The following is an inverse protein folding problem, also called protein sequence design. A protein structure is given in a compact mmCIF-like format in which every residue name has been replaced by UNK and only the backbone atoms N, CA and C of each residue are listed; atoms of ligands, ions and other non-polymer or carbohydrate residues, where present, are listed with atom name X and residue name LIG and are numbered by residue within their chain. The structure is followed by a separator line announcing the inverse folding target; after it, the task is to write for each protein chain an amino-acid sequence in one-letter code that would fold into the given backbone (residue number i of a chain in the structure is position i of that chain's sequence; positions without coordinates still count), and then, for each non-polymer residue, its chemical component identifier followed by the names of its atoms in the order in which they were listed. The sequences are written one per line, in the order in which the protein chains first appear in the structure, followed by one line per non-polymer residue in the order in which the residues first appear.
data_IF_552160828327
#
_entry.id   IF_552160828327
#
_cell.length_a   1.000
_cell.length_b   1.000
_cell.length_c   1.000
_cell.angle_alpha   90.00
_cell.angle_beta   90.00
_cell.angle_gamma   90.00
#
_symmetry.space_group_name_H-M   'P 1'
#
loop_
_entity.id
_entity.type
_entity.pdbx_description
1 polymer ?
#
# COMPACT_ATOMS: atom_id res chain seq x y z
N UNK A 1 19.41 -14.87 -3.67
CA UNK A 1 18.77 -13.19 -4.15
C UNK A 1 20.36 -12.80 -3.82
N UNK A 2 21.10 -12.12 -4.68
CA UNK A 2 22.50 -11.28 -4.46
C UNK A 2 22.89 -10.25 -5.24
N UNK A 3 22.61 -8.50 -4.62
CA UNK A 3 23.28 -7.62 -5.17
C UNK A 3 24.34 -7.78 -5.59
N UNK A 4 25.09 -7.53 -6.51
CA UNK A 4 26.83 -7.34 -7.38
C UNK A 4 26.55 -5.99 -7.31
N UNK A 5 25.90 -5.03 -7.92
CA UNK A 5 26.13 -3.53 -7.62
C UNK A 5 24.82 -2.34 -7.75
N UNK A 6 24.76 -1.52 -7.22
CA UNK A 6 24.17 -0.43 -7.31
C UNK A 6 24.67 1.04 -8.07
N UNK A 7 24.28 1.14 -9.31
CA UNK A 7 24.67 2.57 -9.39
C UNK A 7 23.65 3.82 -9.33
N UNK A 8 24.12 4.79 -8.47
CA UNK A 8 23.08 5.45 -7.99
C UNK A 8 23.74 6.73 -8.88
N UNK A 9 22.42 7.62 -9.48
CA UNK A 9 22.72 9.34 -10.70
C UNK A 9 21.96 10.05 -10.00
N UNK A 10 22.41 11.49 -9.50
CA UNK A 10 21.89 12.48 -8.98
C UNK A 10 22.14 13.56 -9.82
N UNK A 11 20.89 14.03 -10.84
CA UNK A 11 21.58 15.21 -12.13
C UNK A 11 23.00 14.87 -12.43
N UNK A 12 24.06 15.57 -12.54
CA UNK A 12 25.23 14.97 -13.29
C UNK A 12 25.88 13.90 -12.40
N UNK A 13 25.61 13.67 -11.52
CA UNK A 13 26.69 12.87 -10.56
C UNK A 13 26.13 11.66 -10.43
N UNK A 14 27.41 10.32 -10.37
CA UNK A 14 26.83 9.20 -10.55
C UNK A 14 28.44 8.11 -9.43
N UNK A 15 27.54 7.53 -8.89
CA UNK A 15 28.35 6.60 -7.75
C UNK A 15 27.76 5.17 -8.17
N UNK A 16 28.65 4.10 -8.44
CA UNK A 16 28.71 2.85 -8.21
C UNK A 16 29.34 1.90 -6.97
N UNK A 17 28.39 1.41 -6.12
CA UNK A 17 28.78 0.53 -5.06
C UNK A 17 28.41 -1.23 -5.49
N UNK A 18 30.04 -1.59 -5.47
CA UNK A 18 30.09 -2.87 -5.69
C UNK A 18 30.01 -3.49 -4.54
N UNK A 19 28.99 -4.94 -4.15
CA UNK A 19 28.97 -5.95 -3.43
C UNK A 19 29.78 -7.34 -3.44
N UNK A 20 30.03 -8.20 -2.36
CA UNK A 20 30.33 -9.52 -2.35
C UNK A 20 29.26 -10.34 -2.25
N UNK A 21 29.16 -11.55 -2.85
CA UNK A 21 27.77 -12.35 -2.36
C UNK A 21 27.70 -12.61 -1.15
N UNK A 22 29.08 -12.55 -0.14
CA UNK A 22 28.73 -13.11 1.34
C UNK A 22 28.45 -11.97 2.09
N UNK A 23 29.66 -11.66 3.18
CA UNK A 23 29.31 -10.14 3.89
C UNK A 23 29.42 -8.98 3.15
N UNK A 24 28.59 -8.12 3.56
CA UNK A 24 29.29 -6.80 3.03
C UNK A 24 28.80 -5.87 4.20
N UNK A 25 29.92 -5.06 4.63
CA UNK A 25 29.68 -3.65 5.55
C UNK A 25 30.00 -2.22 4.76
N UNK A 26 28.78 -1.63 4.97
CA UNK A 26 29.02 -0.27 4.82
C UNK A 26 29.47 0.80 5.62
N UNK A 27 30.76 0.97 5.96
CA UNK A 27 31.03 1.73 7.13
C UNK A 27 31.65 2.75 6.78
N UNK A 28 30.97 3.67 7.98
CA UNK A 28 31.87 5.10 7.72
C UNK A 28 32.33 5.22 9.67
N UNK A 29 33.59 5.87 9.69
CA UNK A 29 33.60 6.29 11.09
C UNK A 29 33.08 7.55 11.76
N UNK A 30 32.07 8.51 10.38
CA UNK A 30 30.99 9.46 10.88
C UNK A 30 29.79 8.72 11.07
N UNK A 31 28.95 9.38 11.71
CA UNK A 31 27.77 9.34 11.54
C UNK A 31 26.93 10.72 10.67
N UNK A 32 26.11 9.98 10.23
CA UNK A 32 25.18 10.76 8.74
C UNK A 32 25.65 10.82 7.39
N UNK A 33 26.76 10.36 6.89
CA UNK A 33 27.60 10.43 5.86
C UNK A 33 26.76 9.54 4.80
N UNK A 34 25.41 9.15 5.12
CA UNK A 34 24.42 8.14 4.27
C UNK A 34 24.54 6.82 4.09
N UNK A 35 25.00 5.82 5.24
CA UNK A 35 24.86 4.43 5.38
C UNK A 35 23.41 3.46 4.90
N UNK A 36 22.61 4.09 5.97
CA UNK A 36 20.83 4.33 5.61
C UNK A 36 20.53 4.77 4.70
N UNK A 37 20.87 6.20 3.38
CA UNK A 37 20.77 6.41 2.73
C UNK A 37 21.05 5.68 1.78
N UNK A 38 21.87 4.72 1.63
CA UNK A 38 22.41 3.70 0.70
C UNK A 38 21.10 2.49 0.64
N UNK A 39 21.34 2.24 1.84
CA UNK A 39 20.14 0.98 1.99
C UNK A 39 18.85 1.01 1.62
N UNK A 40 18.53 2.25 1.58
CA UNK A 40 17.21 2.87 1.56
C UNK A 40 17.34 2.52 -0.05
N UNK A 41 18.17 3.10 -0.56
CA UNK A 41 18.28 3.53 -2.08
C UNK A 41 18.41 2.15 -2.81
N UNK A 42 18.79 0.88 -1.97
CA UNK A 42 19.28 0.16 -2.74
C UNK A 42 17.37 -1.34 -2.46
N UNK A 43 16.92 -0.55 -1.62
CA UNK A 43 15.51 -0.88 -1.27
C UNK A 43 14.45 -0.26 -2.61
N UNK A 44 14.67 1.05 -2.91
CA UNK A 44 13.91 1.90 -3.49
C UNK A 44 14.19 1.11 -4.90
N UNK A 45 15.55 0.87 -5.28
CA UNK A 45 15.59 0.51 -6.94
C UNK A 45 15.13 -0.70 -6.95
N UNK A 46 14.71 -1.56 -6.06
CA UNK A 46 13.50 -2.80 -5.69
C UNK A 46 11.97 -2.58 -6.19
N UNK A 47 11.95 -1.11 -6.54
CA UNK A 47 10.95 -0.80 -6.51
C UNK A 47 9.89 -0.48 -5.12
N UNK A 48 10.39 -0.45 -4.33
CA UNK A 48 9.85 -0.44 -2.84
C UNK A 48 9.41 1.04 -2.71
N UNK A 49 8.28 1.55 -2.11
CA UNK A 49 7.98 3.02 -1.84
C UNK A 49 8.44 3.88 -0.59
N UNK A 50 9.84 3.66 -0.99
CA UNK A 50 10.80 3.60 0.23
C UNK A 50 11.14 5.31 0.90
N UNK A 51 10.89 5.97 1.98
CA UNK A 51 10.65 7.34 2.27
C UNK A 51 11.85 8.11 2.02
N UNK A 52 12.18 9.15 1.79
CA UNK A 52 12.97 9.93 1.34
C UNK A 52 14.17 10.25 2.65
N UNK A 53 15.48 10.60 2.70
CA UNK A 53 16.05 11.07 3.73
C UNK A 53 16.33 12.19 3.36
N UNK A 54 16.94 12.94 4.30
CA UNK A 54 16.94 14.41 4.74
C UNK A 54 17.57 15.01 3.40
N UNK A 55 18.63 14.35 2.67
CA UNK A 55 19.66 15.28 2.01
C UNK A 55 19.45 14.90 0.72
N UNK A 56 18.58 13.61 0.58
CA UNK A 56 18.65 13.28 -0.99
C UNK A 56 16.94 12.99 -0.97
N UNK A 57 16.68 13.16 -2.69
CA UNK A 57 15.15 12.77 -2.87
C UNK A 57 14.97 11.97 -4.00
N UNK A 58 15.08 10.83 -3.60
CA UNK A 58 14.70 9.42 -4.51
C UNK A 58 14.35 9.84 -5.87
N UNK A 59 13.16 10.35 -5.75
CA UNK A 59 12.30 11.12 -6.95
C UNK A 59 13.26 11.76 -7.99
N UNK A 60 14.20 12.34 -7.10
CA UNK A 60 15.14 12.82 -8.28
C UNK A 60 16.69 11.94 -8.76
N UNK A 61 16.76 10.97 -8.44
CA UNK A 61 17.58 10.16 -8.34
C UNK A 61 17.49 8.64 -9.41
N UNK A 62 17.97 8.36 -10.63
CA UNK A 62 18.12 7.08 -11.01
C UNK A 62 19.09 6.01 -10.57
N UNK A 63 18.32 4.89 -10.27
CA UNK A 63 19.36 4.05 -10.16
C UNK A 63 19.12 2.45 -10.96
N UNK A 64 20.73 2.01 -10.74
CA UNK A 64 20.85 0.87 -11.84
C UNK A 64 21.13 -0.48 -10.90
N UNK A 65 20.81 -1.68 -10.19
CA UNK A 65 20.88 -2.36 -9.76
C UNK A 65 21.05 -3.76 -10.66
N UNK A 66 22.02 -4.59 -9.99
CA UNK A 66 22.72 -5.69 -11.08
C UNK A 66 22.45 -6.27 -9.90
N UNK A 67 21.31 -7.58 -10.29
CA UNK A 67 21.08 -8.81 -9.43
C UNK A 67 21.04 -9.87 -9.34
N UNK A 68 21.77 -10.68 -8.71
CA UNK A 68 21.83 -12.05 -9.55
C UNK A 68 20.82 -12.99 -8.64
N UNK A 69 20.03 -14.16 -9.06
CA UNK A 69 19.25 -14.90 -8.33
C UNK A 69 18.93 -16.56 -9.16
N UNK A 70 19.37 -17.39 -8.56
CA UNK A 70 19.18 -18.97 -9.58
C UNK A 70 20.09 -18.84 -10.54
N UNK A 71 21.44 -18.25 -10.83
CA UNK A 71 22.14 -17.81 -12.15
C UNK A 71 21.54 -16.86 -13.30
N UNK A 72 20.21 -16.22 -12.50
CA UNK A 72 19.78 -15.25 -13.59
C UNK A 72 20.26 -14.00 -13.09
N UNK A 73 20.77 -13.13 -13.80
CA UNK A 73 21.37 -11.63 -13.94
C UNK A 73 20.31 -10.90 -14.49
N UNK A 74 19.58 -9.71 -13.31
CA UNK A 74 18.90 -8.92 -13.31
C UNK A 74 19.39 -7.51 -13.63
N UNK A 75 18.80 -7.17 -14.74
CA UNK A 75 19.22 -5.46 -14.84
C UNK A 75 17.92 -4.53 -14.50
N UNK A 76 18.11 -4.18 -12.89
CA UNK A 76 17.27 -3.59 -12.91
C UNK A 76 17.49 -1.69 -12.65
N UNK A 77 16.65 -1.00 -13.78
CA UNK A 77 16.46 0.65 -13.59
C UNK A 77 15.61 1.22 -13.47
N UNK A 78 15.62 1.94 -12.27
CA UNK A 78 14.18 2.78 -11.52
C UNK A 78 14.68 4.27 -12.32
N UNK A 79 13.69 5.10 -12.41
CA UNK A 79 13.13 6.52 -12.48
C UNK A 79 12.61 6.83 -12.21
N UNK A 80 12.36 7.55 -11.63
CA UNK A 80 11.23 7.83 -10.38
C UNK A 80 9.76 6.32 -10.01
N UNK A 81 8.76 6.39 -11.11
CA UNK A 81 7.67 4.98 -11.39
C UNK A 81 8.11 4.74 -12.11
N UNK A 82 9.08 5.06 -12.71
CA UNK A 82 9.07 3.75 -14.17
C UNK A 82 10.35 2.53 -13.55
N UNK A 83 9.82 1.63 -14.10
CA UNK A 83 11.39 0.46 -13.36
C UNK A 83 11.06 -0.58 -14.68
N UNK A 84 12.11 -0.79 -14.96
CA UNK A 84 12.86 -1.45 -16.29
C UNK A 84 13.42 -2.39 -16.14
N UNK A 85 13.39 -3.47 -16.17
CA UNK A 85 13.97 -5.19 -15.90
C UNK A 85 14.83 -5.80 -17.28
N UNK A 86 16.01 -5.91 -17.56
CA UNK A 86 16.55 -6.85 -18.46
C UNK A 86 17.21 -8.09 -17.70
N UNK A 87 16.31 -9.05 -18.52
CA UNK A 87 16.83 -10.58 -18.21
C UNK A 87 17.49 -10.94 -19.78
N UNK A 88 19.00 -11.01 -19.60
CA UNK A 88 19.11 -11.71 -20.81
C UNK A 88 18.84 -10.32 -22.23
N UNK A 89 18.00 -10.94 -23.05
CA UNK A 89 17.51 -10.27 -24.41
C UNK A 89 16.20 -9.53 -23.78
N UNK A 90 15.35 -10.00 -22.94
CA UNK A 90 14.07 -9.85 -22.52
C UNK A 90 14.27 -8.49 -21.92
N UNK A 91 13.28 -7.48 -22.26
CA UNK A 91 13.30 -6.09 -21.33
C UNK A 91 11.73 -5.78 -21.12
N UNK A 92 11.26 -5.97 -19.76
CA UNK A 92 10.12 -5.47 -19.32
C UNK A 92 10.15 -4.29 -18.44
N UNK A 93 8.59 -3.73 -18.36
CA UNK A 93 8.44 -2.18 -17.83
C UNK A 93 7.49 -1.99 -17.10
N UNK A 94 7.50 -1.82 -15.92
CA UNK A 94 6.52 -1.70 -14.68
C UNK A 94 6.42 0.07 -14.95
N UNK A 95 5.37 0.09 -13.95
CA UNK A 95 4.94 1.46 -13.75
C UNK A 95 4.07 1.04 -12.26
N UNK A 96 5.13 2.05 -11.34
CA UNK A 96 5.26 2.09 -9.61
C UNK A 96 4.29 3.05 -9.12
N UNK A 97 3.63 2.67 -7.99
CA UNK A 97 3.17 1.35 -7.24
C UNK A 97 1.74 0.30 -8.07
N UNK A 98 1.19 0.95 -9.14
CA UNK A 98 0.94 -0.17 -9.68
C UNK A 98 0.88 -1.16 -10.17
N UNK A 99 2.04 -1.51 -10.56
CA UNK A 99 2.80 -3.02 -11.25
C UNK A 99 3.59 -3.36 -10.48
N UNK A 100 3.77 -3.56 -8.73
CA UNK A 100 4.86 -3.20 -7.89
C UNK A 100 4.83 -5.22 -7.67
N UNK A 101 4.06 -5.68 -7.59
CA UNK A 101 3.83 -7.37 -7.43
C UNK A 101 4.26 -8.07 -8.48
N UNK A 102 3.78 -7.59 -9.53
CA UNK A 102 3.95 -8.28 -10.97
C UNK A 102 5.69 -8.04 -11.04
N UNK A 103 6.17 -7.09 -10.82
CA UNK A 103 7.59 -6.40 -10.74
C UNK A 103 8.32 -7.75 -9.81
N UNK A 104 7.41 -8.08 -8.23
CA UNK A 104 8.32 -8.88 -7.43
C UNK A 104 7.89 -10.30 -7.74
N UNK A 105 7.06 -10.61 -8.59
CA UNK A 105 6.27 -12.03 -8.48
C UNK A 105 7.73 -12.48 -9.90
N UNK A 106 8.18 -11.54 -10.70
CA UNK A 106 9.54 -11.98 -11.70
C UNK A 106 10.84 -12.48 -10.33
N UNK A 107 10.88 -11.36 -9.45
CA UNK A 107 12.02 -11.20 -8.43
C UNK A 107 12.18 -12.28 -7.62
N UNK A 108 11.05 -12.73 -7.09
CA UNK A 108 10.87 -13.64 -5.86
C UNK A 108 10.29 -14.89 -6.29
N UNK A 109 9.91 -15.30 -7.53
CA UNK A 109 9.06 -16.48 -8.02
C UNK A 109 8.09 -16.90 -7.45
N UNK A 110 7.03 -15.75 -6.84
CA UNK A 110 5.40 -16.05 -6.56
C UNK A 110 4.80 -15.11 -6.82
N UNK A 111 3.49 -15.57 -7.21
CA UNK A 111 2.22 -14.50 -7.40
C UNK A 111 1.62 -14.29 -6.13
N UNK A 112 1.64 -14.87 -4.87
CA UNK A 112 0.78 -14.84 -3.32
C UNK A 112 1.03 -13.23 -3.06
N UNK A 113 0.43 -12.47 -3.70
CA UNK A 113 0.36 -11.27 -3.00
C UNK A 113 0.93 -10.83 -1.40
N UNK A 114 0.30 -11.64 -0.05
CA UNK A 114 0.58 -11.54 1.06
C UNK A 114 1.80 -12.34 1.20
N UNK A 115 2.61 -13.31 0.48
CA UNK A 115 3.72 -13.25 0.74
C UNK A 115 4.83 -11.74 0.16
N UNK A 116 4.61 -11.76 -1.24
CA UNK A 116 4.98 -10.62 -1.48
C UNK A 116 4.87 -8.97 -0.44
N UNK A 117 3.83 -8.69 -0.60
CA UNK A 117 3.51 -7.48 0.66
C UNK A 117 4.18 -7.56 1.78
N UNK A 118 4.73 -9.06 2.48
CA UNK A 118 5.39 -8.86 3.50
C UNK A 118 6.70 -9.50 3.81
N UNK A 119 7.95 -9.62 2.44
CA UNK A 119 8.49 -9.80 2.09
C UNK A 119 9.37 -9.22 2.66
N UNK A 120 9.75 -7.84 2.41
CA UNK A 120 10.49 -6.82 2.61
C UNK A 120 10.71 -6.76 4.49
N UNK A 121 9.82 -7.03 5.06
CA UNK A 121 9.78 -7.20 6.93
C UNK A 121 10.64 -8.45 6.89
N UNK A 122 10.30 -9.56 6.30
CA UNK A 122 11.45 -10.93 6.24
C UNK A 122 12.59 -10.20 6.42
N UNK A 123 13.23 -9.76 5.64
CA UNK A 123 14.85 -9.48 5.35
C UNK A 123 15.25 -7.89 5.42
N UNK A 124 14.79 -6.65 5.62
CA UNK A 124 14.98 -5.86 6.00
C UNK A 124 14.88 -5.61 7.51
N UNK A 125 15.88 -4.95 8.22
CA UNK A 125 15.94 -3.77 9.46
C UNK A 125 16.68 -3.04 9.63
N UNK A 126 15.45 -2.22 9.58
CA UNK A 126 15.46 -0.24 9.54
C UNK A 126 16.08 -0.04 11.01
N UNK A 127 17.39 0.60 11.28
CA UNK A 127 17.97 1.32 12.33
C UNK A 127 16.86 2.11 13.51
N UNK A 128 15.61 2.43 12.86
CA UNK A 128 14.63 3.19 14.02
C UNK A 128 14.08 2.10 14.21
N UNK A 129 12.57 1.14 13.01
CA UNK A 129 11.63 0.65 14.05
C UNK A 129 12.06 -0.89 13.49
N UNK A 130 12.84 -1.06 12.68
CA UNK A 130 13.12 -2.70 12.09
C UNK A 130 13.82 -3.79 13.55
N UNK A 131 14.29 -3.06 14.88
CA UNK A 131 14.83 -4.08 15.62
C UNK A 131 13.68 -3.57 16.41
N UNK A 132 12.87 -3.16 16.32
CA UNK A 132 11.46 -3.83 17.41
C UNK A 132 10.12 -4.19 16.92
N UNK A 133 10.03 -4.50 15.56
CA UNK A 133 9.08 -5.28 14.53
C UNK A 133 9.44 -6.39 14.78
N UNK A 134 8.39 -7.30 15.71
CA UNK A 134 8.58 -9.01 15.72
C UNK A 134 7.28 -8.79 14.57
N UNK A 135 6.51 -8.92 15.16
CA UNK A 135 5.03 -9.49 14.40
C UNK A 135 3.69 -9.18 13.04
N UNK A 136 4.02 -7.56 13.82
CA UNK A 136 3.26 -6.65 13.13
C UNK A 136 3.49 -5.25 12.73
N UNK A 137 3.37 -4.52 12.13
CA UNK A 137 3.91 -2.98 12.08
C UNK A 137 3.76 -2.84 11.04
N UNK A 138 4.91 -1.48 10.59
CA UNK A 138 5.41 -0.67 9.94
C UNK A 138 7.14 -1.18 9.72
N UNK A 139 7.20 -1.73 8.52
CA UNK A 139 8.52 -2.04 8.35
C UNK A 139 9.38 -0.92 8.19
N UNK A 140 9.21 -0.08 6.86
CA UNK A 140 9.31 1.66 6.79
C UNK A 140 8.28 2.58 5.76
N UNK A 141 8.08 3.50 6.05
CA UNK A 141 7.24 4.08 5.57
C UNK A 141 5.98 3.81 5.65
N UNK A 142 5.12 3.64 4.89
CA UNK A 142 3.78 3.13 4.63
C UNK A 142 4.03 1.33 4.44
N UNK A 143 4.95 0.90 4.28
CA UNK A 143 5.00 -0.83 4.09
C UNK A 143 4.58 -1.54 5.28
N UNK A 144 4.27 -2.43 5.85
CA UNK A 144 3.46 -2.86 6.37
C UNK A 144 4.07 -4.30 6.47
N UNK A 145 4.22 -4.68 7.94
CA UNK A 145 4.50 -6.50 7.99
C UNK A 145 3.48 -7.42 8.97
N UNK A 146 3.38 -8.24 8.41
CA UNK A 146 2.00 -8.97 9.54
C UNK A 146 2.53 -10.74 9.21
N UNK A 147 2.63 -11.59 10.32
CA UNK A 147 3.55 -12.89 10.33
C UNK A 147 1.68 -13.89 9.93
N UNK A 148 0.73 -13.37 10.05
CA UNK A 148 -0.33 -13.83 9.80
C UNK A 148 -0.46 -14.19 8.22
N UNK A 149 -0.40 -13.03 7.56
CA UNK A 149 -0.80 -13.10 6.18
C UNK A 149 0.45 -13.85 5.57
N UNK A 150 2.04 -14.00 5.98
CA UNK A 150 3.52 -14.86 5.32
C UNK A 150 3.42 -15.61 5.72
N UNK A 151 2.68 -16.81 6.77
CA UNK A 151 2.17 -18.00 7.41
C UNK A 151 1.14 -18.58 6.46
N UNK A 152 0.20 -17.75 6.26
CA UNK A 152 -1.10 -18.22 5.81
C UNK A 152 -0.40 -18.16 4.20
N UNK A 153 0.05 -17.02 3.15
CA UNK A 153 0.62 -17.48 2.23
C UNK A 153 1.63 -18.54 1.77
N UNK A 154 2.33 -18.46 3.12
CA UNK A 154 3.50 -19.65 2.69
C UNK A 154 3.49 -20.75 2.41
N UNK A 155 1.76 -21.10 3.43
CA UNK A 155 1.08 -22.39 3.60
C UNK A 155 0.37 -22.36 2.26
N UNK A 156 0.10 -21.91 1.72
CA UNK A 156 -1.20 -21.89 0.35
C UNK A 156 -2.44 -22.10 0.94
N UNK A 157 -2.43 -21.45 2.07
CA UNK A 157 -4.09 -21.20 2.62
C UNK A 157 -4.73 -20.48 2.09
N UNK A 158 -5.94 -20.88 1.77
CA UNK A 158 -7.50 -20.29 1.13
C UNK A 158 -8.26 -19.56 2.68
N UNK A 159 -8.18 -18.38 2.79
CA UNK A 159 -8.75 -17.43 3.41
C UNK A 159 -9.48 -16.38 2.89
N UNK A 160 -9.64 -16.18 1.44
CA UNK A 160 -10.24 -15.17 0.55
C UNK A 160 -11.30 -14.67 1.49
N UNK A 161 -12.47 -15.47 1.62
CA UNK A 161 -14.17 -15.28 2.76
C UNK A 161 -13.42 -14.72 3.88
N UNK A 162 -12.40 -15.05 4.37
CA UNK A 162 -12.55 -14.26 5.97
C UNK A 162 -12.20 -13.29 6.05
N UNK A 163 -10.87 -12.54 4.71
CA UNK A 163 -10.43 -11.43 4.66
C UNK A 163 -11.30 -10.43 3.98
N UNK A 164 -12.12 -11.16 2.80
CA UNK A 164 -13.60 -10.02 2.25
C UNK A 164 -14.24 -9.56 3.36
N UNK A 165 -15.02 -10.30 4.65
CA UNK A 165 -14.96 -10.19 5.54
C UNK A 165 -14.63 -9.21 6.35
N UNK A 166 -13.49 -9.32 7.03
CA UNK A 166 -12.50 -8.52 7.58
C UNK A 166 -12.84 -7.40 6.77
N UNK A 167 -12.20 -7.21 5.50
CA UNK A 167 -12.75 -5.91 5.00
C UNK A 167 -13.50 -5.15 4.80
N UNK A 168 -14.61 -5.98 4.74
CA UNK A 168 -15.77 -4.95 5.17
C UNK A 168 -16.35 -4.48 6.09
N UNK A 169 -15.77 -5.09 7.67
CA UNK A 169 -15.94 -4.65 8.73
C UNK A 169 -15.51 -3.65 8.61
N UNK A 170 -13.71 -4.02 8.59
CA UNK A 170 -12.75 -2.38 8.86
C UNK A 170 -13.68 -1.20 8.13
N UNK A 171 -14.34 -0.85 7.43
CA UNK A 171 -14.85 -0.08 6.53
C UNK A 171 -16.40 -0.17 7.20
N UNK A 172 -17.14 -0.68 7.38
CA UNK A 172 -18.16 -0.36 8.46
C UNK A 172 -17.65 0.17 9.29
N UNK A 173 -17.10 -0.38 9.90
CA UNK A 173 -16.73 0.36 11.64
C UNK A 173 -16.10 1.79 11.81
N UNK A 174 -15.55 1.89 10.31
CA UNK A 174 -15.24 3.24 10.06
C UNK A 174 -15.93 4.00 10.08
N UNK A 175 -17.43 3.32 9.55
CA UNK A 175 -18.40 4.74 8.90
C UNK A 175 -19.47 4.99 10.26
N UNK A 176 -19.51 3.89 11.27
CA UNK A 176 -20.37 3.64 12.26
C UNK A 176 -19.88 4.80 13.06
N UNK A 177 -18.02 4.50 13.02
CA UNK A 177 -17.33 5.48 14.27
C UNK A 177 -17.69 6.83 13.96
N UNK A 178 -17.61 7.23 12.84
CA UNK A 178 -17.91 8.49 12.02
C UNK A 178 -19.18 9.25 12.20
N UNK A 179 -20.22 8.40 12.40
CA UNK A 179 -21.49 8.15 13.21
C UNK A 179 -21.57 8.66 14.40
N UNK A 180 -21.07 8.27 14.97
CA UNK A 180 -20.78 8.06 16.66
C UNK A 180 -20.13 9.22 16.90
N UNK A 181 -19.35 9.58 16.03
CA UNK A 181 -18.85 11.28 16.60
C UNK A 181 -19.33 12.32 16.56
N UNK A 182 -20.10 12.32 14.98
CA UNK A 182 -20.83 13.11 15.17
C UNK A 182 -22.32 13.46 15.86
N UNK A 183 -22.98 12.01 16.59
CA UNK A 183 -23.94 12.09 17.70
C UNK A 183 -23.36 12.32 18.80
N UNK A 184 -21.75 12.15 18.73
CA UNK A 184 -21.67 13.07 20.51
C UNK A 184 -21.17 14.68 20.18
N UNK A 185 -20.53 15.04 18.97
CA UNK A 185 -20.78 16.33 18.67
C UNK A 185 -22.29 17.02 18.95
N UNK A 186 -23.20 16.33 18.63
CA UNK A 186 -24.68 16.82 18.15
C UNK A 186 -25.02 16.94 20.20
N UNK A 187 -24.63 15.92 21.21
CA UNK A 187 -25.09 15.75 22.30
C UNK A 187 -24.26 16.89 23.11
N UNK A 188 -22.33 17.80 22.34
CA UNK A 188 -22.22 18.78 23.03
C UNK A 188 -22.98 20.17 22.58
N UNK A 189 -23.43 20.03 21.22
CA UNK A 189 -24.02 21.43 20.83
C UNK A 189 -25.51 21.41 21.70
N UNK A 190 -26.35 20.57 22.04
CA UNK A 190 -27.54 20.28 22.34
C UNK A 190 -27.29 20.62 23.81
N UNK A 191 -26.24 20.39 25.03
CA UNK A 191 -25.93 20.46 25.90
C UNK A 191 -25.73 22.11 26.02
N UNK A 192 -24.60 22.50 24.81
CA UNK A 192 -24.19 24.26 25.11
C UNK A 192 -25.43 24.99 24.88
N UNK A 193 -26.07 24.63 24.18
CA UNK A 193 -27.46 25.76 23.25
C UNK A 193 -29.09 25.64 23.89
N UNK A 194 -29.19 24.68 24.66
CA UNK A 194 -30.61 23.91 24.36
C UNK A 194 -31.48 23.38 23.27
N UNK A 195 -32.60 23.01 23.86
CA UNK A 195 -33.43 22.33 22.49
C UNK A 195 -33.96 23.73 21.43
N UNK A 196 -33.01 23.40 20.33
CA UNK A 196 -33.29 24.23 18.95
C UNK A 196 -34.70 23.34 18.71
N UNK A 197 -36.03 23.45 18.66
CA UNK A 197 -36.67 23.45 17.93
C UNK A 197 -37.21 24.29 16.81
N UNK A 198 -37.00 24.18 15.89
CA UNK A 198 -37.81 24.78 14.66
C UNK A 198 -38.18 24.13 13.52
N UNK A 199 -39.23 24.91 13.03
CA UNK A 199 -40.63 24.51 12.43
C UNK A 199 -40.41 24.03 11.19
N UNK A 200 -41.62 22.95 10.99
CA UNK A 200 -42.10 21.97 10.24
C UNK A 200 -42.26 22.59 8.56
N UNK A 201 -41.79 23.84 8.22
CA UNK A 201 -42.36 24.25 6.87
C UNK A 201 -40.97 24.58 6.04
N UNK A 202 -39.79 23.89 6.47
CA UNK A 202 -38.60 24.10 5.60
C UNK A 202 -38.15 22.83 5.03
N UNK A 203 -38.64 21.82 5.65
CA UNK A 203 -38.66 20.26 5.23
C UNK A 203 -39.13 20.04 3.76
N UNK A 204 -40.42 20.60 3.05
CA UNK A 204 -41.08 20.62 1.98
C UNK A 204 -40.06 21.56 1.09
N UNK A 205 -39.94 22.39 1.25
CA UNK A 205 -38.76 22.97 -0.18
C UNK A 205 -37.47 22.78 0.19
N UNK A 206 -37.11 21.58 1.03
CA UNK A 206 -35.76 20.98 0.82
C UNK A 206 -35.90 20.13 0.31
N UNK A 207 -37.05 18.88 0.32
CA UNK A 207 -37.72 17.92 -0.29
C UNK A 207 -37.65 18.21 -1.36
N UNK A 208 -38.18 19.34 -2.04
CA UNK A 208 -38.50 19.58 -3.72
C UNK A 208 -37.14 20.09 -3.86
N UNK A 209 -36.20 20.56 -3.03
CA UNK A 209 -34.78 20.85 -4.02
C UNK A 209 -34.04 19.60 -4.50
N UNK A 210 -34.58 18.86 -3.55
CA UNK A 210 -33.67 17.27 -3.34
C UNK A 210 -34.18 16.57 -4.62
N UNK A 211 -35.41 16.21 -4.79
CA UNK A 211 -36.21 15.60 -6.29
C UNK A 211 -35.52 16.49 -7.39
N UNK A 212 -35.95 17.96 -7.38
CA UNK A 212 -34.94 18.28 -8.53
C UNK A 212 -33.67 18.23 -8.86
N UNK A 213 -32.90 18.06 -7.47
CA UNK A 213 -31.29 17.60 -7.59
C UNK A 213 -30.86 16.67 -8.54
N UNK A 214 -31.85 15.59 -7.57
CA UNK A 214 -31.34 14.02 -8.12
C UNK A 214 -32.07 13.95 -9.56
N UNK A 215 -33.01 14.59 -10.00
CA UNK A 215 -33.23 14.38 -11.38
C UNK A 215 -32.37 15.44 -12.66
N UNK A 216 -31.84 16.21 -12.07
CA UNK A 216 -30.50 16.91 -12.39
C UNK A 216 -29.48 16.15 -12.60
N UNK A 217 -29.22 15.61 -11.83
CA UNK A 217 -27.94 14.82 -11.73
C UNK A 217 -28.14 13.43 -12.76
N UNK A 218 -29.19 13.19 -12.68
CA UNK A 218 -29.61 11.75 -13.54
C UNK A 218 -29.22 11.99 -15.08
N UNK A 219 -30.25 13.01 -15.83
CA UNK A 219 -30.32 14.24 -16.60
C UNK A 219 -28.68 13.75 -17.35
N UNK A 220 -28.09 14.56 -16.07
CA UNK A 220 -26.39 15.25 -16.15
C UNK A 220 -25.75 13.84 -16.52
N UNK A 221 -26.23 12.83 -16.05
CA UNK A 221 -25.08 11.39 -16.65
C UNK A 221 -25.57 10.97 -17.95
N UNK A 222 -26.91 10.82 -17.52
CA UNK A 222 -27.38 10.78 -19.59
C UNK A 222 -26.93 11.20 -20.53
N UNK A 223 -26.50 12.83 -20.20
CA UNK A 223 -26.12 13.80 -21.24
C UNK A 223 -24.24 13.46 -21.56
N UNK A 224 -24.22 13.14 -19.96
CA UNK A 224 -22.52 12.46 -20.49
C UNK A 224 -22.20 11.08 -21.36
N UNK A 225 -23.39 10.45 -20.94
CA UNK A 225 -22.81 9.12 -22.00
C UNK A 225 -23.30 9.50 -24.12
N UNK A 226 -24.63 10.55 -23.81
CA UNK A 226 -24.42 10.65 -24.85
C UNK A 226 -23.37 11.21 -25.64
N UNK A 227 -22.76 12.51 -24.87
CA UNK A 227 -21.78 13.64 -25.25
C UNK A 227 -20.27 12.63 -25.60
N UNK A 228 -20.56 11.34 -24.51
CA UNK A 228 -19.21 9.93 -24.78
C UNK A 228 -19.04 9.57 -26.23
N UNK A 229 -20.40 8.83 -26.74
CA UNK A 229 -21.10 8.29 -27.51
C UNK A 229 -20.65 9.01 -28.85
N UNK A 230 -20.94 10.78 -28.82
CA UNK A 230 -20.61 11.41 -30.07
C UNK A 230 -19.50 11.41 -29.91
N UNK A 231 -18.63 11.57 -28.90
CA UNK A 231 -17.35 11.58 -29.09
C UNK A 231 -16.44 10.70 -29.80
N UNK A 232 -16.62 9.36 -29.55
CA UNK A 232 -16.40 7.82 -30.02
C UNK A 232 -16.66 7.58 -31.03
N UNK A 233 -17.98 7.85 -31.89
CA UNK A 233 -18.64 7.99 -33.04
C UNK A 233 -17.56 8.95 -34.03
N UNK A 234 -16.87 10.22 -33.97
CA UNK A 234 -16.48 10.58 -34.26
C UNK A 234 -15.00 10.11 -34.45
N UNK A 235 -14.31 9.64 -33.40
CA UNK A 235 -13.17 9.13 -33.37
C UNK A 235 -13.09 7.86 -34.20
N UNK A 236 -14.17 7.09 -34.11
CA UNK A 236 -14.74 5.91 -34.88
C UNK A 236 -14.14 6.00 -36.60
N UNK A 237 -15.18 7.38 -37.26
CA UNK A 237 -15.40 7.63 -37.77
C UNK A 237 -13.78 8.01 -38.62
N UNK A 238 -12.91 9.00 -37.58
CA UNK A 238 -11.33 9.74 -38.18
C UNK A 238 -10.90 8.22 -38.03
N UNK A 239 -11.16 7.32 -37.45
CA UNK A 239 -10.10 5.94 -37.68
C UNK A 239 -10.15 4.88 -38.82
N UNK A 240 -11.62 4.72 -39.34
CA UNK A 240 -12.32 4.20 -40.79
C UNK A 240 -11.90 4.72 -41.85
N UNK A 241 -11.79 6.11 -41.66
CA UNK A 241 -11.14 7.08 -42.90
C UNK A 241 -9.42 6.61 -42.98
N UNK A 242 -8.90 7.05 -41.72
CA UNK A 242 -7.36 6.98 -41.92
C UNK A 242 -6.71 5.39 -42.22
N UNK A 243 -7.90 4.40 -42.02
CA UNK A 243 -7.78 3.09 -42.17
C UNK A 243 -7.85 2.77 -43.51
N UNK A 244 -8.24 3.35 -44.81
CA UNK A 244 -8.61 3.79 -46.09
C UNK A 244 -9.37 2.12 -46.93
N UNK A 245 -10.38 1.52 -45.91
CA UNK A 245 -10.63 0.37 -46.07
C UNK A 245 -11.56 0.26 -46.97
N UNK A 246 -12.04 -1.13 -47.83
CA UNK A 246 -13.23 -1.10 -49.19
C UNK A 246 -13.36 -2.69 -48.72
N UNK A 247 -14.53 -2.80 -49.54
CA UNK A 247 -15.57 -3.44 -49.02
C UNK A 247 -16.49 -4.17 -50.70
N UNK A 248 -15.91 -5.37 -50.77
CA UNK A 248 -16.27 -5.90 -52.73
C UNK A 248 -17.52 -6.86 -52.41
N UNK A 249 -18.25 -5.91 -53.45
CA UNK A 249 -19.85 -6.53 -53.34
C UNK A 249 -19.64 -7.96 -54.40
N UNK A 250 -20.54 -8.93 -54.25
CA UNK A 250 -20.49 -9.92 -54.78
C UNK A 250 -20.37 -10.14 -56.81
N UNK A 251 -20.96 -8.25 -57.04
CA UNK A 251 -20.46 -8.32 -58.73
C UNK A 251 -19.14 -8.29 -58.85
N UNK A 252 -17.75 -7.39 -58.25
CA UNK A 252 -16.77 -7.41 -57.83
C UNK A 252 -16.56 -5.97 -57.64
N UNK A 253 -17.62 -5.10 -57.80
CA UNK A 253 -17.59 -3.58 -57.27
C UNK A 253 -16.66 -3.43 -56.33
N UNK A 254 -15.93 -2.84 -55.72
CA UNK A 254 -15.55 -2.05 -54.88
C UNK A 254 -15.75 -0.70 -54.29
N UNK A 255 -16.51 -1.01 -52.92
CA UNK A 255 -17.07 0.68 -52.10
C UNK A 255 -15.80 1.37 -51.03
N UNK A 256 -15.91 2.13 -51.35
CA UNK A 256 -14.55 2.65 -49.76
C UNK A 256 -15.62 2.90 -48.68
N UNK A 257 -14.64 2.31 -47.69
CA UNK A 257 -15.51 2.58 -46.22
C UNK A 257 -15.41 4.01 -45.58
N UNK A 258 -16.18 4.85 -45.60
CA UNK A 258 -16.32 6.32 -45.26
C UNK A 258 -17.23 6.77 -44.81
N UNK A 259 -17.09 8.14 -44.48
CA UNK A 259 -18.90 8.32 -43.57
C UNK A 259 -19.55 8.69 -44.95
N UNK A 260 -19.68 8.45 -45.91
CA UNK A 260 -20.79 8.98 -47.58
C UNK A 260 -21.16 7.50 -47.55
N UNK A 261 -20.69 6.25 -47.43
CA UNK A 261 -20.86 5.15 -47.78
C UNK A 261 -21.03 4.01 -46.63
N UNK A 262 -21.54 4.36 -45.17
CA UNK A 262 -21.60 4.15 -44.10
C UNK A 262 -23.49 4.96 -43.33
N UNK A 263 -24.34 3.10 -44.04
CA UNK A 263 -25.52 3.87 -44.20
C UNK A 263 -25.87 4.13 -42.60
N UNK A 264 -26.73 4.93 -41.79
CA UNK A 264 -27.14 5.08 -40.97
C UNK A 264 -26.18 6.31 -40.06
N UNK A 265 -24.65 6.02 -40.64
CA UNK A 265 -23.77 6.72 -39.44
C UNK A 265 -24.43 7.83 -39.30
N UNK A 266 -24.69 8.80 -39.79
CA UNK A 266 -25.33 10.43 -40.12
C UNK A 266 -26.19 10.39 -39.46
N UNK A 267 -27.50 9.85 -39.52
CA UNK A 267 -28.60 9.27 -39.10
C UNK A 267 -28.67 9.15 -37.14
N UNK A 268 -27.86 8.50 -37.02
CA UNK A 268 -27.44 7.84 -35.73
C UNK A 268 -26.72 9.56 -35.11
N UNK A 269 -25.89 10.34 -35.50
CA UNK A 269 -24.98 11.21 -35.26
C UNK A 269 -25.64 12.25 -35.00
N UNK A 270 -27.15 12.65 -35.92
CA UNK A 270 -28.35 13.67 -35.91
C UNK A 270 -29.22 13.48 -34.88
N UNK A 271 -29.72 12.05 -34.41
CA UNK A 271 -30.46 11.72 -33.45
C UNK A 271 -29.83 11.99 -32.15
N UNK A 272 -28.65 11.42 -32.09
CA UNK A 272 -27.61 11.46 -30.55
C UNK A 272 -27.40 13.39 -30.48
N UNK A 273 -27.40 14.45 -31.68
CA UNK A 273 -27.31 15.59 -31.41
C UNK A 273 -28.42 16.42 -30.89
N UNK A 274 -29.78 15.85 -31.48
CA UNK A 274 -31.01 16.05 -31.00
C UNK A 274 -31.57 15.60 -29.93
N UNK A 275 -31.28 14.45 -29.09
CA UNK A 275 -31.13 14.07 -27.77
C UNK A 275 -30.17 15.10 -26.80
N UNK A 276 -29.17 15.16 -27.28
CA UNK A 276 -28.32 15.92 -26.30
C UNK A 276 -28.63 17.59 -26.20
N UNK A 277 -29.80 17.73 -27.46
CA UNK A 277 -29.89 19.23 -27.36
C UNK A 277 -31.10 19.20 -26.27
N UNK A 278 -32.28 18.30 -26.63
CA UNK A 278 -33.16 18.11 -25.59
C UNK A 278 -33.18 17.84 -24.03
N UNK A 279 -31.72 16.80 -23.56
CA UNK A 279 -31.36 16.96 -22.53
C UNK A 279 -30.69 18.61 -21.79
N UNK A 280 -30.26 19.13 -22.29
CA UNK A 280 -29.74 20.31 -22.08
C UNK A 280 -30.94 21.45 -21.96
N UNK A 281 -31.94 21.48 -22.87
CA UNK A 281 -33.05 22.11 -22.26
C UNK A 281 -34.05 21.37 -21.18
N UNK A 282 -34.09 20.34 -20.86
CA UNK A 282 -34.57 20.04 -19.49
C UNK A 282 -33.67 20.33 -18.49
N UNK A 283 -32.94 20.07 -18.16
CA UNK A 283 -31.54 20.56 -17.55
C UNK A 283 -31.29 21.87 -17.10
N UNK A 284 -31.62 22.84 -18.49
CA UNK A 284 -31.60 24.03 -18.15
C UNK A 284 -32.80 24.75 -17.54
N UNK A 285 -33.54 24.31 -17.54
CA UNK A 285 -35.64 24.29 -16.78
C UNK A 285 -35.22 23.88 -15.68
N UNK A 286 -35.08 22.85 -15.11
CA UNK A 286 -35.02 22.37 -13.79
C UNK A 286 -33.89 23.23 -13.33
N UNK A 287 -32.79 23.19 -13.70
CA UNK A 287 -31.62 24.34 -13.09
C UNK A 287 -32.07 25.36 -12.59
N UNK A 288 -33.43 26.77 -13.31
CA UNK A 288 -34.01 27.05 -13.10
C UNK A 288 -35.47 27.34 -12.12
N UNK A 289 -35.21 26.09 -12.25
CA UNK A 289 -36.38 25.85 -10.86
C UNK A 289 -35.79 25.77 -9.72
N UNK A 290 -34.33 25.06 -9.64
CA UNK A 290 -33.69 25.05 -8.27
C UNK A 290 -33.13 26.37 -8.02
N UNK A 291 -32.87 27.08 -8.82
CA UNK A 291 -32.62 28.83 -8.71
C UNK A 291 -33.36 29.33 -7.93
N UNK A 292 -34.98 29.42 -8.27
CA UNK A 292 -36.29 29.75 -7.55
C UNK A 292 -36.40 29.42 -6.13
N UNK A 293 -35.95 27.74 -6.20
CA UNK A 293 -36.12 27.28 -4.65
C UNK A 293 -34.98 27.36 -4.02
N UNK A 294 -34.08 28.10 -4.48
CA UNK A 294 -32.67 28.26 -3.76
C UNK A 294 -32.85 29.53 -3.13
N UNK A 295 -33.52 30.59 -3.92
CA UNK A 295 -33.43 32.18 -3.66
C UNK A 295 -34.19 32.07 -2.54
N UNK A 296 -35.87 31.16 -2.47
CA UNK A 296 -37.27 30.93 -1.74
C UNK A 296 -36.12 30.68 -0.16
N UNK A 297 -35.66 29.65 -0.70
CA UNK A 297 -34.59 29.36 0.93
C UNK A 297 -33.90 30.47 1.23
N UNK A 298 -33.13 30.86 0.41
CA UNK A 298 -32.11 32.21 0.94
C UNK A 298 -32.43 33.47 1.17
N UNK A 299 -33.72 33.58 0.66
CA UNK A 299 -34.77 34.72 1.46
C UNK A 299 -35.45 34.25 2.63
N UNK A 300 -36.03 33.16 3.02
CA UNK A 300 -36.31 32.44 4.22
C UNK A 300 -34.96 32.62 5.28
N UNK A 301 -34.00 32.46 5.08
CA UNK A 301 -32.94 32.46 5.72
C UNK A 301 -32.40 33.78 5.94
N UNK A 302 -32.92 34.81 5.34
CA UNK A 302 -32.17 36.02 5.30
C UNK A 302 -33.44 37.11 6.38
N UNK A 303 -34.51 36.25 6.89
CA UNK A 303 -34.62 36.92 8.22
C UNK A 303 -34.07 36.91 9.42
N UNK A 304 -33.28 38.03 9.70
CA UNK A 304 -31.94 38.18 10.34
C UNK A 304 -31.94 37.28 11.49
N UNK A 305 -31.10 35.82 11.18
CA UNK A 305 -30.24 35.92 12.61
C UNK A 305 -29.08 35.92 11.82
N UNK A 306 -28.13 36.23 13.00
CA UNK A 306 -26.94 36.75 13.12
C UNK A 306 -26.11 35.35 12.79
N UNK A 307 -26.18 34.02 11.76
CA UNK A 307 -25.56 33.07 11.90
C UNK A 307 -24.22 33.06 11.47
N UNK A 308 -23.40 32.32 12.28
CA UNK A 308 -21.69 32.47 11.79
C UNK A 308 -21.54 30.65 11.09
N UNK A 309 -20.64 30.17 10.85
CA UNK A 309 -20.41 29.25 9.75
C UNK A 309 -20.51 28.41 10.65
N UNK A 310 -20.39 28.18 11.69
CA UNK A 310 -20.17 27.22 13.06
C UNK A 310 -21.98 27.07 13.07
N UNK A 311 -22.66 27.84 13.26
CA UNK A 311 -24.05 27.61 13.66
C UNK A 311 -24.90 27.26 12.51
N UNK A 312 -24.09 27.85 10.93
CA UNK A 312 -25.16 26.72 10.27
C UNK A 312 -24.48 25.97 9.81
N UNK A 313 -23.49 24.68 10.29
CA UNK A 313 -22.81 23.46 10.64
C UNK A 313 -23.93 23.02 11.44
N UNK A 314 -23.72 23.72 13.30
CA UNK A 314 -25.10 22.91 13.92
C UNK A 314 -26.35 22.71 13.48
N UNK A 315 -26.80 23.77 12.63
CA UNK A 315 -28.39 23.42 12.08
C UNK A 315 -27.95 22.40 11.45
N UNK A 316 -27.31 22.16 10.46
CA UNK A 316 -27.17 21.34 9.51
C UNK A 316 -27.51 19.79 9.66
N UNK A 317 -26.54 19.64 11.17
CA UNK A 317 -26.20 18.45 12.18
C UNK A 317 -27.72 18.01 12.90
N UNK A 318 -28.13 19.24 13.22
CA UNK A 318 -29.50 18.61 14.25
C UNK A 318 -30.64 18.41 13.52
N UNK A 319 -30.36 18.32 12.11
CA UNK A 319 -31.41 17.80 11.32
C UNK A 319 -31.21 15.90 10.49
N UNK A 320 -29.99 15.60 11.41
CA UNK A 320 -28.84 14.05 11.22
C UNK A 320 -30.18 13.66 12.37
N UNK A 321 -30.99 12.71 12.13
CA UNK A 321 -31.63 11.98 13.51
C UNK A 321 -30.34 11.14 13.78
N UNK A 322 -29.89 10.72 14.36
CA UNK A 322 -28.64 9.61 14.61
C UNK A 322 -29.37 9.22 16.34
N UNK A 323 -29.29 7.98 16.19
CA UNK A 323 -29.93 7.01 17.28
C UNK A 323 -28.44 6.32 18.34
N UNK A 324 -27.73 7.28 19.00
CA UNK A 324 -26.49 6.98 19.59
C UNK A 324 -26.21 5.80 20.42
N UNK A 325 -27.60 5.61 20.77
CA UNK A 325 -27.53 3.86 21.59
C UNK A 325 -27.46 2.67 20.25
N UNK A 326 -27.80 3.05 19.45
CA UNK A 326 -28.49 1.73 18.35
C UNK A 326 -26.56 1.65 17.46
N UNK A 327 -26.38 3.11 17.55
CA UNK A 327 -24.78 3.30 16.82
C UNK A 327 -23.86 2.51 17.19
N UNK A 328 -23.90 2.90 19.16
CA UNK A 328 -23.08 2.25 19.86
C UNK A 328 -23.24 0.58 19.64
N UNK A 329 -24.50 0.01 19.81
CA UNK A 329 -24.75 -1.46 19.98
C UNK A 329 -24.40 -1.84 18.37
N UNK A 330 -24.16 -1.48 17.20
CA UNK A 330 -24.23 -1.91 16.22
C UNK A 330 -22.56 -1.86 16.21
N UNK A 331 -21.58 -0.92 16.67
CA UNK A 331 -20.64 -0.46 16.66
C UNK A 331 -19.58 -1.87 17.53
N UNK A 332 -20.10 -2.31 18.51
CA UNK A 332 -19.97 -3.19 19.73
C UNK A 332 -20.10 -4.63 18.87
N UNK A 333 -21.24 -5.18 18.07
CA UNK A 333 -21.16 -5.60 17.42
C UNK A 333 -20.86 -6.44 16.63
N UNK A 334 -20.48 -5.02 15.22
CA UNK A 334 -19.24 -5.52 14.44
C UNK A 334 -17.52 -5.40 14.97
N UNK A 335 -17.49 -4.84 16.36
CA UNK A 335 -16.20 -4.77 16.95
C UNK A 335 -16.00 -6.23 17.13
N UNK A 336 -16.68 -7.13 17.71
CA UNK A 336 -16.87 -8.26 17.87
C UNK A 336 -16.62 -9.29 17.00
N UNK A 337 -17.26 -9.28 15.73
CA UNK A 337 -17.24 -10.34 14.70
C UNK A 337 -16.15 -9.71 14.22
N UNK A 338 -15.53 -8.62 14.18
CA UNK A 338 -14.12 -8.33 13.82
C UNK A 338 -12.96 -9.33 14.45
N UNK A 339 -13.26 -8.92 16.10
CA UNK A 339 -12.76 -10.07 16.40
C UNK A 339 -12.56 -11.50 16.56
N UNK A 340 -13.89 -12.19 15.89
CA UNK A 340 -14.43 -13.24 15.70
C UNK A 340 -13.76 -14.21 14.55
N UNK A 341 -13.41 -13.14 13.56
CA UNK A 341 -12.79 -13.59 12.45
C UNK A 341 -11.25 -13.53 12.13
N UNK A 342 -10.10 -12.36 12.94
CA UNK A 342 -9.59 -12.34 12.96
C UNK A 342 -8.57 -13.81 14.06
N UNK A 343 -9.58 -14.22 14.93
CA UNK A 343 -9.34 -15.15 15.54
C UNK A 343 -9.42 -16.64 14.76
N UNK A 344 -10.35 -16.51 13.95
CA UNK A 344 -10.83 -17.49 12.98
C UNK A 344 -9.24 -17.27 12.32
N UNK A 345 -8.82 -16.08 11.49
CA UNK A 345 -7.49 -16.43 10.53
C UNK A 345 -6.50 -16.77 11.64
N UNK A 346 -6.18 -16.45 12.49
CA UNK A 346 -5.19 -16.96 13.32
C UNK A 346 -5.07 -18.72 13.60
N UNK A 347 -6.05 -19.03 13.90
CA UNK A 347 -6.44 -20.33 14.06
C UNK A 347 -6.43 -21.27 12.76
N UNK A 348 -6.73 -20.96 11.64
CA UNK A 348 -6.94 -21.17 10.26
C UNK A 348 -5.21 -21.40 10.14
N UNK A 349 -4.24 -19.85 10.56
CA UNK A 349 -2.87 -20.04 10.39
C UNK A 349 -1.93 -21.31 11.38
N UNK A 350 -2.75 -21.51 12.34
CA UNK A 350 -2.01 -22.64 13.24
C UNK A 350 -2.43 -23.86 12.80
N UNK A 351 -3.61 -24.36 12.79
CA UNK A 351 -3.98 -25.55 12.83
C UNK A 351 -3.12 -26.68 11.56
N UNK A 352 -2.44 -27.83 11.74
CA UNK A 352 -2.07 -28.45 10.96
C UNK A 352 -1.26 -27.60 10.16
N UNK A 353 -0.29 -27.05 10.83
CA UNK A 353 0.84 -25.73 10.26
C UNK A 353 2.33 -26.53 9.74
N UNK A 354 3.20 -27.28 9.45
CA UNK A 354 4.69 -27.39 9.31
C UNK A 354 5.63 -26.27 9.29
N UNK A 355 5.29 -25.37 8.57
CA UNK A 355 5.96 -23.70 8.45
C UNK A 355 5.72 -23.32 9.72
N UNK A 356 4.58 -22.97 10.45
CA UNK A 356 4.60 -22.37 11.49
C UNK A 356 5.35 -23.24 12.88
N UNK A 357 5.11 -24.78 12.68
CA UNK A 357 6.42 -25.61 13.67
C UNK A 357 7.39 -25.47 13.09
N UNK A 358 8.15 -25.37 11.86
CA UNK A 358 9.91 -25.17 11.54
C UNK A 358 10.05 -23.33 12.17
N UNK A 359 9.45 -22.70 11.85
CA UNK A 359 9.38 -21.40 12.25
C UNK A 359 9.40 -21.36 14.27
N UNK A 360 9.04 -22.01 15.24
CA UNK A 360 8.93 -22.06 16.39
C UNK A 360 10.37 -22.77 16.47
N UNK A 361 10.35 -23.15 16.18
CA UNK A 361 11.30 -24.55 16.46
C UNK A 361 13.01 -23.97 16.29
N UNK A 362 13.27 -22.95 15.00
CA UNK A 362 14.18 -22.39 15.16
C UNK A 362 14.20 -20.61 15.54
N UNK A 363 12.97 -20.25 15.86
CA UNK A 363 12.62 -19.24 17.14
C UNK A 363 13.38 -20.04 18.57
N UNK A 364 12.92 -21.10 19.17
CA UNK A 364 13.02 -21.78 20.17
C UNK A 364 14.56 -21.69 20.24
N UNK A 365 15.56 -22.69 19.31
CA UNK A 365 16.56 -23.18 19.22
C UNK A 365 17.75 -21.52 18.97
N UNK A 366 17.57 -20.58 18.61
CA UNK A 366 17.92 -19.42 18.62
C UNK A 366 17.69 -18.64 19.78
N UNK A 367 16.52 -18.47 20.48
CA UNK A 367 16.01 -18.29 21.76
C UNK A 367 17.08 -18.67 23.22
N UNK A 368 17.37 -19.98 23.01
CA UNK A 368 18.36 -20.48 23.90
C UNK A 368 19.42 -20.14 23.52
N UNK A 369 20.22 -20.31 22.55
CA UNK A 369 21.19 -19.49 21.89
C UNK A 369 21.76 -18.09 22.44
N UNK A 370 20.61 -17.32 22.67
CA UNK A 370 20.44 -15.58 22.94
C UNK A 370 19.99 -15.95 24.44
N UNK A 371 20.11 -16.52 25.26
CA UNK A 371 19.59 -16.55 26.58
C UNK A 371 18.43 -16.02 26.82
N UNK A 372 17.36 -16.04 26.05
CA UNK A 372 15.90 -15.60 25.60
C UNK A 372 14.58 -16.43 26.55
N UNK A 373 15.40 -17.63 26.98
CA UNK A 373 14.28 -19.06 26.81
C UNK A 373 13.12 -18.45 28.18
N UNK A 374 13.12 -17.26 29.55
CA UNK A 374 12.49 -16.91 29.98
C UNK A 374 11.51 -16.28 29.38
N UNK A 375 11.33 -16.02 28.45
CA UNK A 375 10.68 -14.58 27.57
C UNK A 375 9.51 -15.66 26.80
N UNK A 376 9.77 -16.52 26.71
CA UNK A 376 9.35 -17.62 25.27
C UNK A 376 8.05 -18.10 26.23
N UNK A 377 7.71 -18.20 25.46
CA UNK A 377 5.94 -19.24 25.40
C UNK A 377 6.37 -20.75 25.08
N UNK A 378 5.83 -21.71 25.81
CA UNK A 378 5.65 -22.90 25.10
C UNK A 378 5.10 -23.13 24.48
N UNK A 379 5.25 -23.67 22.71
CA UNK A 379 4.19 -23.94 21.96
C UNK A 379 4.41 -22.63 20.47
N UNK A 380 3.65 -23.33 19.34
CA UNK A 380 3.20 -22.85 18.39
C UNK A 380 2.83 -21.47 17.85
N UNK A 381 1.98 -21.71 19.18
CA UNK A 381 1.38 -20.33 19.10
C UNK A 381 2.24 -18.78 19.32
N UNK A 382 3.33 -19.01 20.23
CA UNK A 382 4.38 -18.14 20.64
C UNK A 382 4.65 -17.22 19.15
N UNK A 383 4.61 -17.66 18.17
CA UNK A 383 4.72 -16.87 17.00
C UNK A 383 4.61 -15.83 16.33
N UNK A 384 2.95 -15.54 17.28
CA UNK A 384 2.02 -15.04 17.22
C UNK A 384 2.03 -14.02 18.76
N UNK A 385 2.86 -14.27 19.25
CA UNK A 385 3.05 -13.05 20.61
C UNK A 385 2.63 -11.76 20.27
N UNK A 386 1.92 -10.77 21.19
CA UNK A 386 1.74 -9.36 21.07
C UNK A 386 2.50 -8.88 22.35
N UNK A 387 3.02 -9.85 22.96
CA UNK A 387 3.83 -9.52 24.75
C UNK A 387 5.28 -8.83 24.33
N UNK A 388 5.70 -7.92 23.94
CA UNK A 388 7.08 -7.40 23.89
C UNK A 388 7.33 -5.85 24.86
N UNK A 389 6.31 -5.38 25.35
CA UNK A 389 6.40 -4.24 26.28
C UNK A 389 7.21 -4.52 27.77
N UNK A 390 7.12 -5.71 27.91
CA UNK A 390 8.04 -6.25 29.11
C UNK A 390 9.61 -6.73 28.93
N UNK A 391 9.89 -6.75 28.04
CA UNK A 391 11.25 -7.22 27.24
C UNK A 391 11.96 -5.31 27.59
N UNK A 392 13.48 -5.69 28.38
CA UNK A 392 14.72 -5.23 27.87
C UNK A 392 14.88 -4.87 26.32
N UNK A 393 15.53 -3.76 26.14
CA UNK A 393 15.80 -3.16 24.83
C UNK A 393 16.86 -4.67 24.12
N UNK A 394 17.86 -4.63 24.55
CA UNK A 394 18.35 -5.91 24.37
C UNK A 394 17.96 -7.22 24.26
N UNK A 395 16.83 -7.37 24.79
CA UNK A 395 16.07 -8.65 24.75
C UNK A 395 15.19 -8.51 23.54
N UNK A 396 14.79 -7.39 24.11
CA UNK A 396 13.67 -7.22 22.33
C UNK A 396 14.41 -7.23 21.39
N UNK A 397 15.53 -6.81 21.28
CA UNK A 397 16.49 -6.96 20.00
C UNK A 397 16.87 -8.44 19.43
N UNK A 398 17.41 -9.04 20.16
CA UNK A 398 17.57 -10.80 19.86
C UNK A 398 16.26 -11.11 19.86
N UNK A 399 15.46 -11.25 20.37
CA UNK A 399 13.90 -11.72 20.03
C UNK A 399 13.68 -11.35 18.59
N UNK A 400 13.23 -10.14 18.18
CA UNK A 400 13.00 -9.86 16.97
C UNK A 400 14.12 -10.48 15.96
N UNK A 401 15.65 -10.71 16.38
CA UNK A 401 16.54 -11.37 15.58
C UNK A 401 16.29 -12.42 15.20
N UNK A 402 15.94 -13.61 16.16
CA UNK A 402 15.44 -14.86 16.37
C UNK A 402 14.20 -15.18 15.41
N UNK A 403 13.32 -14.32 15.37
CA UNK A 403 11.93 -14.79 14.71
C UNK A 403 12.39 -13.93 13.34
N UNK A 404 13.15 -12.74 12.71
CA UNK A 404 13.78 -12.46 11.55
C UNK A 404 14.38 -13.40 10.93
N UNK A 405 15.02 -14.54 11.62
CA UNK A 405 15.80 -15.43 10.85
C UNK A 405 15.06 -16.64 10.65
N UNK A 406 13.84 -17.01 11.47
CA UNK A 406 13.05 -17.75 11.28
C UNK A 406 12.31 -17.48 10.01
N UNK A 407 11.87 -16.43 9.84
CA UNK A 407 11.03 -15.74 9.04
C UNK A 407 11.69 -15.93 7.25
N UNK A 408 12.99 -15.79 7.71
CA UNK A 408 13.99 -15.93 6.20
C UNK A 408 14.07 -17.38 5.83
N UNK A 409 14.00 -17.93 6.85
CA UNK A 409 14.47 -19.88 6.56
C UNK A 409 13.04 -20.63 5.68
N UNK A 410 11.80 -19.92 6.43
CA UNK A 410 10.03 -20.01 5.82
C UNK A 410 9.83 -19.54 4.42
N UNK A 411 10.68 -18.62 4.35
CA UNK A 411 10.76 -18.24 2.75
C UNK A 411 11.71 -19.18 2.10
N UNK A 412 12.56 -18.94 2.58
CA UNK A 412 13.72 -20.15 1.74
C UNK A 412 13.23 -21.41 1.46
N UNK A 413 12.32 -22.10 2.15
CA UNK A 413 12.27 -23.32 2.05
C UNK A 413 10.83 -23.88 1.22
N UNK A 414 10.07 -22.37 1.14
CA UNK A 414 9.30 -22.95 0.02
C UNK A 414 9.30 -22.09 -1.01
N UNK A 415 9.58 -20.76 -1.49
CA UNK A 415 9.77 -20.40 -2.53
C UNK A 415 11.21 -20.59 -3.07
N UNK A 416 12.31 -21.46 -2.26
CA UNK A 416 13.46 -21.50 -3.02
C UNK A 416 14.44 -20.50 -3.03
N UNK A 417 14.70 -19.35 -2.23
CA UNK A 417 14.85 -18.07 -2.70
C UNK A 417 16.19 -17.92 -1.37
N UNK A 418 17.31 -17.63 -1.72
CA UNK A 418 18.10 -16.93 -0.41
C UNK A 418 17.75 -15.54 -0.64
N UNK A 419 16.78 -14.73 0.01
CA UNK A 419 16.72 -13.58 0.35
C UNK A 419 18.20 -12.87 0.93
N UNK A 420 18.74 -12.03 0.68
CA UNK A 420 19.88 -11.27 1.41
C UNK A 420 19.22 -10.27 2.82
N UNK A 421 20.28 -10.60 3.34
CA UNK A 421 19.63 -10.17 5.00
C UNK A 421 20.57 -8.69 5.05
N UNK A 422 19.74 -7.75 5.39
CA UNK A 422 20.08 -6.36 5.16
C UNK A 422 19.91 -5.50 6.67
N UNK A 423 20.68 -5.37 7.64
CA UNK A 423 20.61 -4.80 8.95
C UNK A 423 21.42 -3.62 8.76
N UNK A 424 20.05 -2.86 9.34
CA UNK A 424 20.94 -1.30 9.57
C UNK A 424 21.25 -0.92 11.18
N UNK A 425 22.66 -0.53 11.45
CA UNK A 425 22.96 -0.41 12.99
C UNK A 425 22.60 -1.30 14.08
N UNK A 426 22.93 -2.66 13.98
CA UNK A 426 22.52 -3.97 14.61
C UNK A 426 23.41 -3.48 15.95
N UNK A 427 24.44 -2.89 16.08
CA UNK A 427 24.98 -2.30 17.56
C UNK A 427 23.99 -1.32 18.10
N UNK A 428 22.65 -1.05 18.05
CA UNK A 428 22.29 -0.34 18.87
C UNK A 428 22.56 -0.12 20.23
N UNK A 429 22.50 1.06 20.82
CA UNK A 429 22.88 1.60 22.31
C UNK A 429 22.75 0.86 23.25
N UNK A 430 21.85 -0.67 23.41
CA UNK A 430 21.51 -1.63 24.71
C UNK A 430 22.10 -2.90 24.30
N UNK A 431 23.11 -2.74 23.24
CA UNK A 431 23.70 -4.54 22.86
C UNK A 431 25.01 -4.02 22.66
N UNK A 432 25.39 -4.71 23.96
CA UNK A 432 26.83 -5.21 24.11
C UNK A 432 27.24 -6.08 22.77
N UNK A 433 28.87 -6.01 23.27
CA UNK A 433 29.65 -6.93 21.73
C UNK A 433 29.74 -8.81 22.11
N UNK A 434 29.03 -9.07 23.23
CA UNK A 434 29.18 -10.23 23.03
C UNK A 434 27.62 -10.68 22.61
N UNK A 435 26.91 -9.67 23.06
CA UNK A 435 25.42 -10.23 22.52
C UNK A 435 25.62 -9.87 20.43
N UNK A 436 26.11 -9.16 20.81
CA UNK A 436 26.75 -8.78 18.89
C UNK A 436 26.95 -9.85 18.16
N UNK A 437 28.37 -10.31 18.45
CA UNK A 437 28.84 -11.44 18.49
C UNK A 437 28.15 -12.90 18.16
N UNK A 438 27.46 -13.12 19.16
CA UNK A 438 26.16 -14.16 19.56
C UNK A 438 25.91 -14.19 18.20
N UNK A 439 24.93 -12.98 17.76
CA UNK A 439 24.18 -12.56 16.27
C UNK A 439 24.92 -12.62 14.99
N UNK A 440 25.97 -12.47 15.07
CA UNK A 440 27.36 -12.57 13.73
C UNK A 440 27.11 -13.81 13.65
N UNK A 441 27.62 -14.98 14.93
CA UNK A 441 27.87 -16.38 14.99
C UNK A 441 26.86 -17.02 14.24
N UNK A 442 25.47 -16.64 14.17
CA UNK A 442 24.49 -17.23 14.45
C UNK A 442 24.43 -16.92 12.47
N UNK A 443 24.37 -15.86 11.96
CA UNK A 443 24.86 -15.46 10.49
C UNK A 443 25.11 -15.80 9.80
N UNK A 444 26.97 -15.96 10.28
CA UNK A 444 27.79 -17.02 9.49
C UNK A 444 27.76 -18.35 9.31
N UNK A 445 26.93 -18.95 10.61
CA UNK A 445 26.76 -20.14 10.66
C UNK A 445 25.51 -20.91 10.00
N UNK A 446 24.50 -20.27 10.19
CA UNK A 446 23.34 -21.09 9.73
C UNK A 446 23.01 -19.88 7.93
N UNK A 447 23.52 -18.98 8.00
CA UNK A 447 23.00 -18.14 7.04
C UNK A 447 24.08 -17.30 5.77
N UNK A 448 25.27 -18.30 5.76
CA UNK A 448 26.20 -18.21 4.74
C UNK A 448 26.11 -17.86 3.16
N UNK A 449 25.05 -18.54 2.79
CA UNK A 449 24.97 -19.18 1.68
C UNK A 449 23.77 -17.79 1.59
N UNK A 450 23.32 -17.12 2.31
CA UNK A 450 22.25 -15.78 2.29
C UNK A 450 23.34 -14.94 1.90
N UNK A 451 23.19 -13.40 0.96
CA UNK A 451 24.13 -12.36 1.40
C UNK A 451 24.02 -11.60 2.42
N UNK A 452 24.82 -10.97 2.76
CA UNK A 452 24.86 -10.31 4.70
C UNK A 452 25.18 -8.92 4.05
N UNK A 453 24.00 -7.87 4.05
CA UNK A 453 24.38 -6.62 4.20
C UNK A 453 24.60 -5.64 5.52
N UNK A 454 25.53 -4.82 6.15
CA UNK A 454 25.42 -4.16 6.78
C UNK A 454 25.71 -3.40 6.85
N UNK A 455 25.03 -2.05 7.37
CA UNK A 455 25.39 -0.39 7.77
C UNK A 455 25.51 -0.51 8.96
N UNK A 456 27.06 0.29 9.66
CA UNK A 456 27.25 0.63 10.37
C UNK A 456 28.75 1.71 10.84
N UNK A 457 28.60 2.13 11.65
CA UNK A 457 29.88 2.78 12.51
C UNK A 457 30.84 1.74 13.21
N UNK A 458 30.64 0.68 13.18
CA UNK A 458 30.96 -0.46 14.35
C UNK A 458 31.67 -2.00 13.26
N UNK A 459 32.54 -2.51 12.93
CA UNK A 459 33.20 -3.80 13.02
C UNK A 459 32.84 -5.20 13.50
N UNK A 460 32.50 -5.70 12.65
CA UNK A 460 31.79 -6.80 12.62
C UNK A 460 32.78 -8.22 12.37
N UNK A 461 33.13 -9.14 13.37
CA UNK A 461 33.45 -10.37 12.71
C UNK A 461 32.78 -11.29 11.91
N UNK A 462 32.91 -11.09 10.35
CA UNK A 462 31.94 -12.09 9.15
C UNK A 462 33.11 -12.64 8.94
N UNK A 463 32.80 -13.85 7.92
CA UNK A 463 33.63 -14.17 6.98
C UNK A 463 33.56 -13.74 5.58
N UNK A 464 34.78 -13.77 5.33
CA UNK A 464 34.90 -13.11 3.83
C UNK A 464 34.27 -11.55 3.89
N UNK A 465 34.21 -10.73 4.71
CA UNK A 465 33.57 -9.77 4.72
C UNK A 465 34.04 -8.16 3.64
N UNK A 466 33.54 -8.08 2.83
CA UNK A 466 33.82 -7.34 1.94
C UNK A 466 33.31 -5.58 2.51
N UNK A 467 34.66 -4.28 2.75
CA UNK A 467 34.29 -3.36 3.56
C UNK A 467 34.01 -2.34 2.45
N UNK A 468 32.84 -1.48 2.44
CA UNK A 468 32.16 -0.74 1.46
C UNK A 468 32.56 0.91 2.48
N UNK A 469 33.60 1.74 1.93
CA UNK A 469 33.83 2.80 2.93
C UNK A 469 32.88 3.75 1.95
N UNK A 470 31.86 4.69 2.82
CA UNK A 470 30.69 5.55 2.70
C UNK A 470 32.10 6.95 3.12
N UNK A 471 31.99 7.85 1.56
CA UNK A 471 32.18 8.88 1.71
C UNK A 471 30.95 10.20 1.99
N UNK A 472 31.22 11.50 2.59
CA UNK A 472 30.57 12.47 2.96
C UNK A 472 28.97 12.24 2.19
N UNK A 473 29.17 11.62 1.33
CA UNK A 473 27.65 11.99 0.45
C UNK A 473 27.75 10.66 0.01
N UNK A 474 26.52 10.25 -0.26
CA UNK A 474 26.00 8.74 -1.12
C UNK A 474 26.67 8.93 -2.81
N UNK A 475 26.35 10.21 -3.25
CA UNK A 475 26.93 10.89 -4.27
C UNK A 475 27.35 11.92 -3.83
N UNK A 476 28.80 11.82 -4.84
CA UNK A 476 29.79 12.37 -4.79
C UNK A 476 30.31 13.20 -6.16
#
# INVERSE_FOLDING_TARGET
MIFKSITITEGQKSKTYTFSENANLIHSNDNTVGKTTLLRLMLYSLGYPIPNTKNIKFEKCSTQTILEEKSITYHIKRENEYLIVNEGTKSDYYILPAELNQFHSLLFGTQDNDILNNLLGTFYMDQEKGWTLLNRGKVIGSIGFNIEQLILGLSGRDYEKLQAELQLLERDIKKYQQMKDVAQYQQEVYEEKGDIIHDTYDESLQRDLAVCSFDVKSLRRELTQVTNTLSDNISIGKFIEKMSLRVKAPDGTEIPVNKDTIVGLIDNTDFLLSRKKLLVAQISKLDQQITKLRNLIYYQSQQPTSETLIEAFDKNLSQISIDAVAVDNILNELNTRQSEVKRALTELAKNNNSILEDMYDIIETYGIELGLTKYMSSGIGFVFTHNLKELSGATLMKMVFAFKMSYIKAVDSVLNVKLPIILDSPSGKEMDKDNIQKLMNILDRDFSDHQIIIASIYDYSLKNLNRIEMGRRVVC
#
